data_IF_132615802279
#
_entry.id   IF_132615802279
#
_cell.length_a   1.000
_cell.length_b   1.000
_cell.length_c   1.000
_cell.angle_alpha   90.00
_cell.angle_beta   90.00
_cell.angle_gamma   90.00
#
_symmetry.space_group_name_H-M   'P 1'
#
loop_
_entity.id
_entity.type
_entity.pdbx_description
1 polymer ?
#
# COMPACT_ATOMS: atom_id res chain seq x y z
N UNK A 1 7.37 -12.40 3.71
CA UNK A 1 6.61 -11.86 5.23
C UNK A 1 5.32 -11.74 5.37
N UNK A 2 5.36 -12.57 6.46
CA UNK A 2 3.73 -12.83 6.76
C UNK A 2 2.94 -11.61 6.86
N UNK A 3 3.45 -10.46 7.77
CA UNK A 3 2.67 -9.33 7.82
C UNK A 3 2.15 -8.53 6.73
N UNK A 4 3.23 -8.90 5.59
CA UNK A 4 2.68 -8.22 3.89
C UNK A 4 1.30 -9.37 4.10
N UNK A 5 1.72 -10.45 3.54
CA UNK A 5 0.16 -11.17 3.87
C UNK A 5 -1.29 -11.08 4.43
N UNK A 6 -0.53 -10.63 5.76
CA UNK A 6 -2.01 -10.81 6.86
C UNK A 6 -2.13 -9.18 6.45
N UNK A 7 -1.99 -8.01 5.90
CA UNK A 7 -2.06 -6.79 5.76
C UNK A 7 -3.23 -6.95 3.97
N UNK A 8 -2.05 -7.72 3.37
CA UNK A 8 -2.93 -7.68 2.06
C UNK A 8 -4.45 -8.19 2.16
N UNK A 9 -4.52 -9.63 3.04
CA UNK A 9 -5.60 -9.82 2.95
C UNK A 9 -6.57 -9.88 4.18
N UNK A 10 -6.06 -8.50 4.96
CA UNK A 10 -7.04 -7.56 5.60
C UNK A 10 -7.75 -6.26 4.76
N UNK A 11 -7.33 -5.89 3.77
CA UNK A 11 -7.12 -5.04 2.23
C UNK A 11 -7.98 -5.52 1.56
N UNK A 12 -8.48 -6.62 1.66
CA UNK A 12 -8.90 -7.61 0.47
C UNK A 12 -10.32 -7.83 1.15
N UNK A 13 -10.29 -8.22 2.40
CA UNK A 13 -11.39 -8.55 3.35
C UNK A 13 -12.30 -6.76 3.44
N UNK A 14 -11.63 -5.67 3.56
CA UNK A 14 -11.71 -4.31 3.54
C UNK A 14 -13.04 -4.53 2.05
N UNK A 15 -12.60 -5.10 1.09
CA UNK A 15 -12.96 -4.01 -0.75
C UNK A 15 -14.38 -5.06 -0.26
N UNK A 16 -14.15 -6.47 0.28
CA UNK A 16 -15.18 -7.70 -0.24
C UNK A 16 -16.25 -7.02 0.93
N UNK A 17 -16.21 -6.10 1.96
CA UNK A 17 -17.21 -6.32 3.03
C UNK A 17 -16.86 -4.83 3.52
N UNK A 18 -17.29 -3.69 3.09
CA UNK A 18 -16.64 -2.06 3.32
C UNK A 18 -17.24 -2.20 5.19
N UNK A 19 -16.64 -1.69 5.73
CA UNK A 19 -16.81 -0.91 6.91
C UNK A 19 -16.83 0.54 7.18
N UNK A 20 -17.95 1.29 7.62
CA UNK A 20 -18.23 2.75 7.95
C UNK A 20 -16.92 3.28 8.75
N UNK A 21 -15.99 3.79 8.35
CA UNK A 21 -14.93 4.69 8.82
C UNK A 21 -14.04 4.37 8.57
N UNK A 22 -13.81 3.00 7.74
CA UNK A 22 -12.13 2.53 7.27
C UNK A 22 -11.62 3.29 6.24
N UNK A 23 -10.22 3.93 6.69
CA UNK A 23 -9.85 4.80 5.45
C UNK A 23 -9.27 4.00 4.34
N UNK A 24 -9.13 2.27 4.25
CA UNK A 24 -9.03 1.86 3.16
C UNK A 24 -10.42 1.83 2.20
N UNK A 25 -11.37 2.10 3.00
CA UNK A 25 -12.58 1.95 2.28
C UNK A 25 -13.20 3.40 1.39
N UNK A 26 -12.61 4.18 2.36
CA UNK A 26 -12.79 5.62 1.69
C UNK A 26 -11.90 5.48 0.28
N UNK A 27 -10.84 5.20 0.46
CA UNK A 27 -9.92 4.58 -1.00
C UNK A 27 -10.67 4.13 -1.99
N UNK A 28 -10.83 3.09 -1.77
CA UNK A 28 -11.47 2.03 -2.78
C UNK A 28 -13.08 3.00 -3.10
N UNK A 29 -13.49 3.73 -2.27
CA UNK A 29 -14.66 4.44 -2.77
C UNK A 29 -14.66 5.53 -3.63
N UNK A 30 -13.38 6.33 -3.62
CA UNK A 30 -12.53 7.04 -4.35
C UNK A 30 -12.24 6.57 -5.39
N UNK A 31 -11.88 5.54 -5.69
CA UNK A 31 -11.67 4.86 -6.75
C UNK A 31 -9.80 4.82 -7.05
N UNK A 32 -9.14 4.47 -8.62
CA UNK A 32 -8.63 4.07 -9.00
C UNK A 32 -7.39 5.10 -9.01
N UNK A 33 -8.00 6.66 -9.26
CA UNK A 33 -7.38 8.07 -9.48
C UNK A 33 -6.53 8.46 -7.95
N UNK A 34 -7.88 8.61 -6.40
CA UNK A 34 -7.29 8.70 -5.51
C UNK A 34 -5.98 7.82 -5.16
N UNK A 35 -6.50 6.15 -5.36
CA UNK A 35 -5.37 5.24 -4.84
C UNK A 35 -3.93 5.61 -5.61
N UNK A 36 -3.93 6.08 -6.53
CA UNK A 36 -2.60 6.19 -7.41
C UNK A 36 -2.30 7.85 -6.95
N UNK A 37 -3.14 8.91 -6.67
CA UNK A 37 -2.73 9.87 -6.10
C UNK A 37 -1.72 9.68 -4.72
N UNK A 38 -2.44 9.04 -3.94
CA UNK A 38 -2.01 8.62 -2.49
C UNK A 38 -0.73 8.12 -2.77
N UNK A 39 -0.66 7.03 -3.40
CA UNK A 39 0.40 6.09 -3.81
C UNK A 39 1.71 7.20 -4.43
N UNK A 40 1.56 8.45 -5.09
CA UNK A 40 2.40 8.98 -5.47
C UNK A 40 2.63 9.87 -4.63
N UNK A 41 2.04 10.78 -3.45
CA UNK A 41 2.25 11.34 -2.17
C UNK A 41 3.47 10.31 -1.92
N UNK A 42 2.76 8.90 -1.54
CA UNK A 42 4.03 8.58 -0.10
C UNK A 42 5.07 8.04 -0.90
N UNK A 43 5.39 7.89 -1.87
CA UNK A 43 6.65 8.10 -2.81
C UNK A 43 7.64 9.18 -2.79
N UNK A 44 6.87 10.21 -2.64
CA UNK A 44 7.89 11.60 -2.36
C UNK A 44 7.95 11.92 -1.13
N UNK A 45 6.93 11.34 -0.36
CA UNK A 45 7.10 11.49 1.55
C UNK A 45 8.55 10.45 1.98
N UNK A 46 9.04 9.70 1.42
CA UNK A 46 9.90 8.36 1.67
C UNK A 46 10.92 9.26 1.09
N UNK A 47 11.06 9.79 -0.16
CA UNK A 47 11.97 10.81 -0.56
C UNK A 47 12.54 12.08 0.18
N UNK A 48 11.97 12.32 1.33
CA UNK A 48 11.71 13.81 1.74
C UNK A 48 12.33 12.95 2.83
N UNK A 49 11.70 11.90 3.54
CA UNK A 49 12.23 11.42 4.86
C UNK A 49 13.59 10.66 4.95
N UNK A 50 14.14 10.13 3.45
CA UNK A 50 15.73 9.88 3.49
C UNK A 50 16.58 10.80 3.44
N UNK A 51 16.23 12.12 3.37
CA UNK A 51 17.14 13.44 3.88
C UNK A 51 17.18 13.79 4.59
N UNK A 52 16.09 13.22 5.85
CA UNK A 52 16.10 13.17 7.21
C UNK A 52 17.23 12.54 7.93
N UNK A 53 17.79 12.70 8.78
CA UNK A 53 18.67 12.27 9.70
C UNK A 53 18.10 10.71 10.70
N UNK A 54 16.84 10.94 10.60
CA UNK A 54 15.99 9.98 11.35
C UNK A 54 15.43 9.22 10.67
N UNK A 55 15.86 7.28 10.81
CA UNK A 55 15.36 6.55 10.49
C UNK A 55 14.41 5.91 10.81
N UNK A 56 13.69 6.23 11.83
CA UNK A 56 12.55 5.83 12.17
C UNK A 56 11.43 6.39 11.30
N UNK A 57 11.53 7.79 10.92
CA UNK A 57 11.00 8.55 9.34
C UNK A 57 10.96 7.99 8.43
N UNK A 58 11.73 7.45 7.84
CA UNK A 58 11.91 6.66 6.80
C UNK A 58 11.21 5.07 6.68
N UNK A 59 11.13 4.18 8.14
CA UNK A 59 10.37 3.15 8.16
C UNK A 59 9.35 3.23 8.19
N UNK A 60 8.42 4.66 8.35
CA UNK A 60 6.87 4.87 8.65
C UNK A 60 6.86 4.94 7.41
N UNK A 61 7.75 6.10 6.77
CA UNK A 61 7.04 6.43 5.32
C UNK A 61 7.35 5.11 4.44
N UNK A 62 8.20 4.16 4.54
CA UNK A 62 8.21 2.73 3.51
C UNK A 62 6.97 2.15 3.78
N UNK A 63 6.78 2.14 5.79
CA UNK A 63 5.62 1.33 5.89
C UNK A 63 4.23 1.34 5.19
N UNK A 64 3.81 3.00 5.30
CA UNK A 64 2.75 3.59 4.55
C UNK A 64 2.84 3.03 2.80
N UNK A 65 4.33 3.63 2.34
CA UNK A 65 3.94 3.51 0.77
C UNK A 65 3.38 1.94 0.66
N UNK A 66 3.99 0.97 1.16
CA UNK A 66 4.18 -1.10 0.69
C UNK A 66 1.70 -0.66 1.58
N UNK A 67 1.55 0.03 2.10
CA UNK A 67 0.09 0.06 2.56
C UNK A 67 -0.29 0.03 1.39
N UNK A 68 0.04 1.45 0.73
CA UNK A 68 -1.05 1.90 -0.48
C UNK A 68 -0.75 0.81 -1.76
N UNK A 69 0.50 0.52 -1.84
CA UNK A 69 1.05 -0.49 -3.24
C UNK A 69 -0.16 -1.48 -2.70
N UNK A 70 -0.54 -2.41 -1.44
CA UNK A 70 -1.21 -2.95 -1.41
C UNK A 70 -2.70 -2.82 -1.75
N UNK A 71 -3.12 -1.98 -1.60
CA UNK A 71 -4.54 -1.25 -1.99
C UNK A 71 -4.60 -1.09 -3.80
N UNK A 72 -3.74 -0.66 -4.18
CA UNK A 72 -3.46 -0.50 -5.58
C UNK A 72 -3.10 -2.27 -5.98
N UNK A 73 -2.84 -3.27 -5.69
CA UNK A 73 -2.95 -4.35 -5.66
C UNK A 73 -4.37 -5.09 -5.54
N UNK A 74 -4.65 -4.86 -4.33
CA UNK A 74 -6.21 -5.27 -4.31
C UNK A 74 -6.79 -4.84 -5.42
N UNK A 75 -7.24 -3.44 -5.06
CA UNK A 75 -7.86 -2.67 -6.76
C UNK A 75 -7.97 -3.56 -8.04
N UNK A 76 -6.26 -3.86 -8.73
CA UNK A 76 -6.10 -4.32 -9.55
C UNK A 76 -6.13 -6.18 -10.07
N UNK A 77 -6.00 -6.55 -8.72
CA UNK A 77 -6.23 -8.07 -8.65
C UNK A 77 -5.04 -8.31 -8.84
N UNK A 78 -3.54 -8.01 -8.56
CA UNK A 78 -2.61 -8.49 -8.26
C UNK A 78 -2.29 -9.44 -6.88
N UNK A 79 -1.47 -10.00 -6.76
CA UNK A 79 -1.11 -10.97 -5.39
C UNK A 79 0.25 -10.80 -5.23
N UNK A 80 0.41 -10.87 -3.89
CA UNK A 80 2.48 -10.75 -3.78
C UNK A 80 3.19 -12.19 -4.11
N UNK A 81 2.28 -12.99 -4.62
CA UNK A 81 3.33 -13.97 -5.04
C UNK A 81 3.39 -13.41 -6.71
N UNK A 82 2.83 -13.19 -6.79
CA UNK A 82 3.01 -12.78 -8.56
C UNK A 82 3.90 -11.25 -8.40
N UNK A 83 3.76 -10.48 -7.26
CA UNK A 83 5.43 -9.47 -6.78
C UNK A 83 6.37 -10.31 -6.85
N UNK A 84 6.18 -11.38 -6.11
CA UNK A 84 7.29 -12.30 -5.96
C UNK A 84 8.55 -12.80 -6.97
N UNK A 85 6.94 -13.57 -7.98
CA UNK A 85 7.85 -14.64 -9.03
C UNK A 85 8.19 -12.85 -10.07
N UNK A 86 7.60 -11.60 -10.06
CA UNK A 86 8.51 -10.72 -11.30
C UNK A 86 9.79 -10.36 -10.15
N UNK A 87 10.08 -10.33 -8.98
CA UNK A 87 10.90 -9.63 -8.77
C UNK A 87 12.36 -10.78 -8.41
N UNK A 88 11.70 -12.10 -8.71
CA UNK A 88 12.90 -13.61 -8.61
C UNK A 88 13.33 -13.67 -10.62
N UNK A 89 12.79 -12.81 -11.50
CA UNK A 89 13.78 -12.69 -12.47
C UNK A 89 14.97 -11.17 -12.87
N UNK A 90 14.92 -11.19 -11.64
CA UNK A 90 15.95 -9.68 -12.22
C UNK A 90 17.21 -10.00 -11.70
#
# INVERSE_FOLDING_TARGET
LKVLESVYDIIKERKAHPQDGSYTNYLFGKGTDKILQKLGEECTEIVIAAKNPEPENIKYEISDFLYHCMVLMVEKGITWEEIANELAQR
#
